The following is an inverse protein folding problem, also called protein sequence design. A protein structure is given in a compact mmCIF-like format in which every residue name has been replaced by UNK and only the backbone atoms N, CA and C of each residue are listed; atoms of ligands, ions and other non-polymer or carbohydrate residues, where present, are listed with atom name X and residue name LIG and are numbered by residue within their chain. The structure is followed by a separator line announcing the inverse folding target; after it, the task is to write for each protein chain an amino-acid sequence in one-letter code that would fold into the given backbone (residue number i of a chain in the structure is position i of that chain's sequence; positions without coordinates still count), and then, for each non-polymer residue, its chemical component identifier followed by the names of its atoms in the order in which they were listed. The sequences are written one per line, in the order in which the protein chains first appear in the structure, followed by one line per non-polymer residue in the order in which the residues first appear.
data_IF_437082840896
#
_entry.id   IF_437082840896
#
_cell.length_a   1.000
_cell.length_b   1.000
_cell.length_c   1.000
_cell.angle_alpha   90.00
_cell.angle_beta   90.00
_cell.angle_gamma   90.00
#
_symmetry.space_group_name_H-M   'P 1'
#
loop_
_entity.id
_entity.type
_entity.pdbx_description
1 polymer ?
#
# COMPACT_ATOMS: atom_id res chain seq x y z
N UNK A 1 -42.94 -1.43 -10.51
CA UNK A 1 -43.01 -3.29 -10.19
C UNK A 1 -41.80 -3.64 -10.78
N UNK A 2 -41.79 -3.84 -11.90
CA UNK A 2 -40.07 -3.96 -12.83
C UNK A 2 -38.64 -3.92 -12.60
N UNK A 3 -38.69 -2.47 -11.74
CA UNK A 3 -37.43 -2.27 -10.70
C UNK A 3 -37.28 -2.71 -9.87
N UNK A 4 -38.77 -2.54 -8.46
CA UNK A 4 -38.26 -3.52 -7.27
C UNK A 4 -37.97 -4.97 -7.67
N UNK A 5 -38.20 -6.11 -8.48
CA UNK A 5 -38.08 -7.14 -8.84
C UNK A 5 -36.11 -6.86 -8.94
N UNK A 6 -36.04 -6.54 -10.05
CA UNK A 6 -34.60 -6.23 -10.49
C UNK A 6 -33.82 -5.40 -9.11
N UNK A 7 -33.80 -4.85 -8.39
CA UNK A 7 -33.48 -4.15 -7.08
C UNK A 7 -32.78 -5.80 -6.13
N UNK A 8 -34.28 -6.31 -5.96
CA UNK A 8 -34.43 -7.53 -4.93
C UNK A 8 -33.89 -8.49 -5.35
N UNK A 9 -33.24 -9.08 -6.95
CA UNK A 9 -32.43 -10.09 -7.62
C UNK A 9 -30.83 -9.81 -7.34
N UNK A 10 -30.75 -8.24 -7.53
CA UNK A 10 -29.27 -7.61 -6.88
C UNK A 10 -29.24 -7.75 -5.33
N UNK A 11 -30.18 -7.63 -4.77
CA UNK A 11 -30.05 -7.74 -3.23
C UNK A 11 -29.62 -9.19 -3.01
N UNK A 12 -30.62 -10.22 -3.46
CA UNK A 12 -29.84 -11.95 -3.09
C UNK A 12 -28.92 -12.29 -3.64
N UNK A 13 -28.34 -11.75 -4.83
CA UNK A 13 -27.09 -12.00 -5.54
C UNK A 13 -25.94 -11.63 -4.60
N UNK A 14 -25.63 -10.17 -4.32
CA UNK A 14 -25.57 -9.80 -3.19
C UNK A 14 -25.18 -10.80 -1.96
N UNK A 15 -25.73 -10.96 -1.53
CA UNK A 15 -25.98 -11.80 -0.48
C UNK A 15 -25.19 -13.58 -0.05
N UNK A 16 -25.33 -13.91 -1.85
CA UNK A 16 -25.25 -15.00 -2.22
C UNK A 16 -23.31 -15.22 -2.79
N UNK A 17 -23.14 -13.82 -3.45
CA UNK A 17 -21.35 -13.34 -3.35
C UNK A 17 -20.84 -13.59 -2.02
N UNK A 18 -21.89 -12.92 -1.18
CA UNK A 18 -20.92 -12.81 0.47
C UNK A 18 -20.61 -13.99 0.93
N UNK A 19 -21.82 -14.96 0.72
CA UNK A 19 -21.66 -16.23 1.26
C UNK A 19 -20.20 -17.25 0.48
N UNK A 20 -20.23 -16.85 -0.90
CA UNK A 20 -19.59 -17.74 -1.35
C UNK A 20 -17.74 -17.06 -0.92
N UNK A 21 -18.15 -16.05 -1.39
CA UNK A 21 -16.80 -14.93 -0.84
C UNK A 21 -16.32 -16.05 0.66
N UNK A 22 -16.66 -16.21 1.64
CA UNK A 22 -16.40 -16.80 3.11
C UNK A 22 -16.49 -17.93 2.94
N UNK A 23 -16.45 -18.66 2.01
CA UNK A 23 -16.22 -20.30 2.00
C UNK A 23 -15.18 -20.95 1.11
N UNK A 24 -14.76 -19.64 0.38
CA UNK A 24 -13.22 -20.01 -0.52
C UNK A 24 -12.30 -20.25 0.38
N UNK A 25 -11.65 -20.98 0.03
CA UNK A 25 -9.91 -21.08 0.97
C UNK A 25 -9.37 -19.72 0.43
N UNK A 26 -8.22 -19.33 1.09
CA UNK A 26 -7.30 -18.35 0.55
C UNK A 26 -6.49 -18.85 -0.55
N UNK A 27 -6.48 -19.82 -0.58
CA UNK A 27 -5.09 -20.24 -1.85
C UNK A 27 -5.90 -20.02 -3.04
N UNK A 28 -6.97 -20.30 -3.69
CA UNK A 28 -7.92 -19.74 -4.47
C UNK A 28 -8.14 -17.99 -4.71
N UNK A 29 -7.00 -17.55 -4.56
CA UNK A 29 -7.19 -16.36 -5.01
C UNK A 29 -7.56 -15.65 -6.16
N UNK A 30 -7.50 -16.70 -7.40
CA UNK A 30 -8.28 -16.27 -8.95
C UNK A 30 -9.75 -16.61 -8.61
N UNK A 31 -10.56 -17.24 -7.95
CA UNK A 31 -11.75 -17.45 -7.57
C UNK A 31 -12.47 -16.19 -6.91
N UNK A 32 -11.45 -16.22 -5.97
CA UNK A 32 -11.89 -14.90 -5.18
C UNK A 32 -12.01 -13.74 -5.77
N UNK A 33 -11.22 -13.40 -6.17
CA UNK A 33 -10.59 -12.04 -7.55
C UNK A 33 -12.35 -11.68 -8.12
N UNK A 34 -12.59 -12.75 -9.22
CA UNK A 34 -14.01 -13.14 -9.44
C UNK A 34 -15.22 -12.56 -9.00
N UNK A 35 -15.22 -13.10 -7.20
CA UNK A 35 -16.45 -12.94 -6.41
C UNK A 35 -16.06 -11.43 -5.98
N UNK A 36 -15.10 -11.05 -5.86
CA UNK A 36 -14.81 -9.79 -5.27
C UNK A 36 -15.28 -8.75 -6.53
N UNK A 37 -14.95 -8.80 -7.80
CA UNK A 37 -15.11 -8.32 -9.20
C UNK A 37 -17.00 -7.98 -8.87
N UNK A 38 -17.38 -9.31 -9.24
CA UNK A 38 -19.03 -9.50 -9.00
C UNK A 38 -19.63 -8.63 -8.21
N UNK A 39 -19.52 -8.78 -6.78
CA UNK A 39 -20.16 -8.52 -5.69
C UNK A 39 -20.03 -6.68 -5.95
N UNK A 40 -18.58 -6.03 -6.09
CA UNK A 40 -18.71 -4.87 -6.35
C UNK A 40 -19.06 -4.21 -7.78
N UNK A 41 -19.99 -5.31 -8.17
CA UNK A 41 -20.43 -4.48 -9.68
C UNK A 41 -21.66 -4.22 -9.08
N UNK A 42 -22.62 -5.41 -8.53
CA UNK A 42 -23.58 -5.39 -7.87
C UNK A 42 -24.15 -4.72 -6.89
N UNK A 43 -23.09 -3.91 -5.75
CA UNK A 43 -23.08 -3.27 -4.92
C UNK A 43 -23.13 -1.66 -5.93
N UNK A 44 -22.68 -2.05 -6.63
CA UNK A 44 -22.63 -0.37 -7.71
C UNK A 44 -23.75 -0.16 -8.07
N UNK A 45 -24.32 -1.08 -9.13
CA UNK A 45 -25.64 -0.75 -9.44
C UNK A 45 -26.63 -0.79 -8.19
N UNK A 46 -26.88 -1.06 -7.09
CA UNK A 46 -27.59 -0.82 -6.03
C UNK A 46 -27.06 0.65 -5.09
N UNK A 47 -26.39 1.22 -5.93
CA UNK A 47 -25.85 2.51 -5.22
C UNK A 47 -25.17 2.36 -4.29
N UNK A 48 -25.01 1.59 -3.76
CA UNK A 48 -23.65 0.95 -2.26
C UNK A 48 -22.61 1.11 -2.66
N UNK A 49 -22.42 2.36 -2.39
CA UNK A 49 -20.63 2.88 -2.80
C UNK A 49 -19.50 2.62 -2.40
N UNK A 50 -19.71 2.50 -0.91
CA UNK A 50 -18.77 2.21 -0.13
C UNK A 50 -18.82 0.61 0.13
N UNK A 51 -19.14 0.20 0.01
CA UNK A 51 -19.62 -1.53 -0.66
C UNK A 51 -18.65 -1.81 -1.43
N UNK A 52 -19.26 -1.42 -2.68
CA UNK A 52 -18.71 -1.81 -4.23
C UNK A 52 -16.98 -1.30 -3.71
N UNK A 53 -16.41 0.19 -3.28
CA UNK A 53 -15.06 0.41 -3.25
C UNK A 53 -14.71 -0.73 -2.36
N UNK A 54 -15.20 -1.27 -1.27
CA UNK A 54 -14.59 -2.50 -0.19
C UNK A 54 -14.60 -3.62 -1.60
N UNK A 55 -15.31 -3.93 -2.35
CA UNK A 55 -14.73 -5.07 -2.79
C UNK A 55 -13.92 -4.72 -4.33
N UNK A 56 -13.77 -3.49 -4.86
CA UNK A 56 -12.65 -3.61 -5.95
C UNK A 56 -11.01 -3.20 -4.90
N UNK A 57 -11.30 -2.81 -3.71
CA UNK A 57 -10.12 -2.62 -3.10
C UNK A 57 -9.56 -4.07 -2.87
N UNK A 58 -10.18 -4.70 -2.25
CA UNK A 58 -10.01 -6.74 -2.22
C UNK A 58 -9.47 -6.89 -3.66
N UNK A 59 -10.12 -7.03 -4.48
CA UNK A 59 -9.57 -7.12 -6.01
C UNK A 59 -8.42 -6.74 -6.22
N UNK A 60 -8.24 -5.59 -6.31
CA UNK A 60 -6.62 -4.81 -6.22
C UNK A 60 -5.52 -5.71 -5.96
N UNK A 61 -6.01 -6.05 -4.30
CA UNK A 61 -4.89 -6.54 -3.92
C UNK A 61 -4.96 -8.08 -4.19
N UNK A 62 -5.58 -8.42 -4.92
CA UNK A 62 -5.77 -10.08 -5.37
C UNK A 62 -5.33 -10.25 -6.62
N UNK A 63 -6.16 -9.79 -7.49
CA UNK A 63 -5.73 -9.67 -9.29
C UNK A 63 -5.96 -8.16 -10.06
N UNK A 64 -4.58 -7.56 -10.47
CA UNK A 64 -4.99 -6.51 -11.15
C UNK A 64 -5.38 -6.68 -12.38
N UNK A 65 -5.66 -7.86 -13.34
CA UNK A 65 -5.69 -7.50 -14.62
C UNK A 65 -7.24 -7.45 -14.97
N UNK A 66 -8.04 -7.85 -13.88
CA UNK A 66 -9.38 -8.01 -14.44
C UNK A 66 -10.12 -6.18 -13.66
N UNK A 67 -9.02 -5.52 -12.77
CA UNK A 67 -9.56 -4.17 -12.02
C UNK A 67 -10.22 -3.60 -12.91
N UNK A 68 -11.70 -3.01 -12.82
CA UNK A 68 -12.24 -1.84 -13.52
C UNK A 68 -12.20 -1.08 -13.12
N UNK A 69 -10.80 -0.20 -13.86
CA UNK A 69 -10.44 1.16 -13.54
C UNK A 69 -11.37 2.56 -13.61
N UNK A 70 -12.12 2.59 -15.07
CA UNK A 70 -13.11 3.60 -15.11
C UNK A 70 -14.31 3.15 -14.65
N UNK A 71 -14.25 2.41 -13.79
CA UNK A 71 -16.02 1.96 -12.87
C UNK A 71 -15.36 3.13 -12.11
N UNK A 72 -14.57 2.39 -11.24
CA UNK A 72 -14.03 2.41 -9.79
C UNK A 72 -13.76 3.86 -9.77
N UNK A 73 -13.45 4.91 -10.96
CA UNK A 73 -13.16 6.23 -11.00
C UNK A 73 -14.31 7.21 -10.91
N UNK A 74 -15.25 6.59 -11.87
CA UNK A 74 -17.12 6.91 -11.62
C UNK A 74 -17.47 7.07 -10.58
N UNK A 75 -17.40 5.71 -9.63
CA UNK A 75 -17.90 5.57 -8.28
C UNK A 75 -16.68 6.36 -7.10
N UNK A 76 -15.49 6.78 -7.69
CA UNK A 76 -14.90 7.12 -6.69
C UNK A 76 -15.41 8.75 -6.59
N UNK A 77 -16.15 9.71 -8.16
CA UNK A 77 -16.57 10.82 -8.79
C UNK A 77 -17.81 10.63 -7.92
N UNK A 78 -18.61 10.20 -7.88
CA UNK A 78 -19.97 9.76 -7.50
C UNK A 78 -20.35 9.89 -5.78
N UNK A 79 -19.04 9.55 -5.75
CA UNK A 79 -19.27 9.77 -3.14
C UNK A 79 -19.76 11.06 -3.35
N UNK A 80 -21.11 10.86 -2.42
CA UNK A 80 -21.61 11.63 -1.16
C UNK A 80 -20.31 12.34 -0.32
N UNK A 81 -20.78 13.54 -0.12
CA UNK A 81 -19.92 14.43 1.25
C UNK A 81 -19.67 13.12 2.54
N UNK A 82 -21.03 12.76 3.21
CA UNK A 82 -20.56 11.92 4.23
C UNK A 82 -20.23 10.69 3.88
N UNK A 83 -19.85 10.16 2.54
CA UNK A 83 -19.87 8.77 1.77
C UNK A 83 -18.13 9.30 2.11
N UNK A 84 -18.08 9.97 1.88
CA UNK A 84 -16.37 10.31 1.41
C UNK A 84 -15.90 10.48 2.47
N UNK A 85 -16.39 11.34 3.24
CA UNK A 85 -15.47 11.50 4.89
C UNK A 85 -15.35 10.05 5.32
N UNK A 86 -16.53 9.25 5.47
CA UNK A 86 -16.05 7.65 5.98
C UNK A 86 -15.24 6.95 5.45
N UNK A 87 -15.16 6.89 3.81
CA UNK A 87 -14.21 6.28 3.58
C UNK A 87 -12.29 6.57 3.35
N UNK A 88 -12.36 8.16 3.70
CA UNK A 88 -11.24 9.11 3.96
C UNK A 88 -10.89 8.53 5.45
N UNK A 89 -11.67 7.58 6.51
CA UNK A 89 -11.71 7.11 7.75
C UNK A 89 -11.30 5.53 7.76
N UNK A 90 -11.19 4.98 6.32
CA UNK A 90 -11.09 3.51 6.17
C UNK A 90 -10.27 3.92 4.76
N UNK A 91 -8.36 3.78 4.92
CA UNK A 91 -7.27 4.15 4.34
C UNK A 91 -7.28 2.68 3.77
N UNK A 92 -7.15 2.15 3.75
CA UNK A 92 -7.48 1.29 2.50
C UNK A 92 -8.14 1.66 1.16
N UNK A 93 -9.67 2.13 1.68
CA UNK A 93 -10.19 2.80 0.59
C UNK A 93 -9.67 4.35 0.45
N UNK A 94 -9.51 5.09 1.26
CA UNK A 94 -8.36 6.47 1.15
C UNK A 94 -7.45 6.37 0.10
N UNK A 95 -6.41 5.03 0.30
CA UNK A 95 -5.28 4.86 -0.79
C UNK A 95 -6.15 4.67 -2.43
N UNK A 96 -6.32 3.86 -2.50
CA UNK A 96 -7.54 3.37 -3.62
C UNK A 96 -8.61 5.20 -4.17
N UNK A 97 -8.87 5.75 -3.07
CA UNK A 97 -9.34 7.14 -3.75
C UNK A 97 -8.40 8.07 -4.23
N UNK A 98 -7.37 8.11 -3.73
CA UNK A 98 -6.47 8.65 -3.67
C UNK A 98 -5.53 8.05 -4.92
N UNK A 99 -5.10 7.52 -5.49
CA UNK A 99 -4.58 6.32 -6.47
C UNK A 99 -5.30 6.85 -7.40
N UNK A 100 -6.64 6.05 -7.78
CA UNK A 100 -7.51 6.39 -8.44
C UNK A 100 -7.73 8.18 -9.27
N UNK A 101 -7.98 8.63 -8.41
CA UNK A 101 -7.73 10.49 -8.58
C UNK A 101 -6.62 11.17 -9.00
N UNK A 102 -4.74 10.48 -8.58
CA UNK A 102 -3.59 10.77 -9.06
C UNK A 102 -4.13 10.80 -10.31
N UNK A 103 -4.20 9.28 -10.94
CA UNK A 103 -4.46 8.80 -12.35
C UNK A 103 -5.63 9.57 -13.07
N UNK A 104 -6.24 10.19 -12.50
CA UNK A 104 -7.52 11.02 -13.11
C UNK A 104 -6.82 12.34 -13.51
N UNK A 105 -6.18 13.20 -12.54
CA UNK A 105 -5.65 14.60 -12.36
C UNK A 105 -4.28 14.28 -13.66
N UNK A 106 -3.62 13.11 -13.77
CA UNK A 106 -2.82 12.81 -15.10
C UNK A 106 -3.42 12.48 -16.28
N UNK A 107 -5.07 12.38 -16.20
CA UNK A 107 -5.70 12.52 -17.80
C UNK A 107 -6.60 13.46 -17.64
N UNK A 108 -6.78 14.66 -16.78
CA UNK A 108 -7.25 15.77 -16.96
C UNK A 108 -6.01 17.13 -17.19
N UNK A 109 -4.86 16.94 -16.97
CA UNK A 109 -3.86 18.11 -17.19
C UNK A 109 -2.58 17.31 -18.52
N UNK A 110 -3.02 15.77 -18.94
CA UNK A 110 -2.00 15.02 -19.67
C UNK A 110 -2.47 14.64 -21.21
N UNK A 111 -3.32 15.49 -21.99
CA UNK A 111 -2.84 16.05 -23.59
C UNK A 111 -1.45 15.96 -23.55
N UNK A 112 -0.68 15.92 -22.81
CA UNK A 112 1.22 15.87 -22.90
C UNK A 112 1.70 14.90 -22.02
N UNK A 113 2.30 14.80 -23.46
CA UNK A 113 3.09 12.63 -23.48
C UNK A 113 4.67 12.39 -22.82
N UNK A 114 4.43 12.31 -21.40
CA UNK A 114 5.36 12.11 -20.74
C UNK A 114 4.83 11.72 -19.13
N UNK A 115 4.81 10.24 -19.42
CA UNK A 115 5.20 9.31 -18.26
C UNK A 115 6.86 9.62 -18.06
N UNK A 116 6.88 10.59 -17.62
CA UNK A 116 8.17 10.85 -16.73
C UNK A 116 8.40 9.60 -16.19
N UNK A 117 9.38 8.34 -16.88
CA UNK A 117 10.32 7.38 -16.37
C UNK A 117 11.39 7.79 -15.99
N UNK A 118 11.27 7.77 -14.38
CA UNK A 118 12.54 8.65 -13.64
C UNK A 118 13.36 7.80 -14.04
N UNK A 119 14.97 8.74 -14.58
CA UNK A 119 15.85 8.11 -15.03
C UNK A 119 16.59 8.44 -13.80
N UNK A 120 17.54 7.54 -13.60
CA UNK A 120 18.82 7.42 -12.73
C UNK A 120 20.00 8.61 -13.24
N UNK A 121 20.04 9.39 -12.22
CA UNK A 121 21.31 10.42 -12.70
C UNK A 121 22.23 10.32 -13.27
N UNK A 122 23.04 10.82 -14.29
CA UNK A 122 23.91 10.35 -14.88
C UNK A 122 25.67 11.02 -14.86
N UNK A 123 25.22 12.37 -13.99
CA UNK A 123 26.11 13.25 -13.28
C UNK A 123 26.09 13.48 -11.78
N UNK A 124 27.32 13.89 -11.43
CA UNK A 124 27.46 14.35 -10.25
C UNK A 124 26.23 15.48 -9.73
N UNK A 125 25.31 15.32 -8.71
CA UNK A 125 24.31 16.32 -8.15
C UNK A 125 25.25 17.17 -6.95
N UNK A 126 24.99 18.40 -6.96
CA UNK A 126 24.57 19.12 -5.83
C UNK A 126 23.76 19.11 -4.81
N UNK A 127 23.20 19.71 -3.85
CA UNK A 127 22.22 19.32 -2.90
C UNK A 127 21.17 19.91 -3.83
N UNK A 128 20.91 20.93 -4.49
CA UNK A 128 19.81 21.82 -5.05
C UNK A 128 19.37 20.50 -5.96
N UNK A 129 19.69 19.67 -6.84
CA UNK A 129 19.91 19.12 -8.11
C UNK A 129 19.64 17.83 -7.35
N UNK A 130 20.15 16.97 -6.47
CA UNK A 130 19.68 16.23 -5.74
C UNK A 130 18.45 15.83 -5.30
N UNK A 131 17.67 16.97 -4.34
CA UNK A 131 16.38 17.56 -4.08
C UNK A 131 15.21 17.26 -5.48
N UNK A 132 16.06 18.06 -6.57
CA UNK A 132 14.93 17.44 -8.11
C UNK A 132 14.67 16.46 -7.66
N UNK A 133 15.84 15.31 -7.95
CA UNK A 133 15.89 14.15 -8.20
C UNK A 133 15.16 12.90 -7.34
N UNK A 134 15.18 13.46 -5.85
CA UNK A 134 14.60 12.56 -4.93
C UNK A 134 13.29 13.20 -5.05
N UNK A 135 12.65 14.62 -5.51
CA UNK A 135 11.35 14.27 -5.60
C UNK A 135 10.86 14.29 -7.10
N UNK A 136 11.44 14.20 -7.78
CA UNK A 136 11.22 13.15 -9.28
C UNK A 136 10.90 11.84 -8.97
N UNK A 137 11.95 11.15 -8.34
CA UNK A 137 11.89 9.56 -7.88
C UNK A 137 10.07 9.65 -7.27
N UNK A 138 9.72 10.24 -6.32
CA UNK A 138 8.96 9.99 -5.45
C UNK A 138 8.98 9.42 -3.69
N UNK A 139 10.56 9.21 -3.75
CA UNK A 139 10.93 8.90 -2.71
C UNK A 139 10.08 9.75 -1.13
N UNK A 140 10.49 11.24 -1.53
CA UNK A 140 10.36 11.57 0.08
C UNK A 140 10.04 13.39 -0.93
N UNK A 141 9.26 13.92 -0.36
CA UNK A 141 8.77 15.37 -0.73
C UNK A 141 9.61 16.72 -0.23
N UNK A 142 9.68 16.29 1.35
CA UNK A 142 9.70 16.79 2.45
C UNK A 142 11.21 17.22 2.14
N UNK A 143 11.60 18.84 2.08
CA UNK A 143 13.22 19.24 1.61
C UNK A 143 13.92 19.08 2.78
N UNK A 144 13.80 19.22 4.05
CA UNK A 144 14.24 18.92 5.24
C UNK A 144 15.10 17.96 5.65
N UNK A 145 13.81 16.90 5.31
CA UNK A 145 14.03 15.23 5.19
C UNK A 145 15.36 14.98 3.58
N UNK A 146 15.31 15.73 3.02
CA UNK A 146 15.98 15.58 1.60
C UNK A 146 17.66 15.85 1.84
N UNK A 147 17.54 17.02 2.50
CA UNK A 147 18.77 17.68 3.25
C UNK A 147 19.51 17.04 4.28
N UNK A 148 19.11 16.10 5.13
CA UNK A 148 19.52 15.04 5.77
C UNK A 148 19.99 13.83 5.11
N UNK A 149 18.93 13.59 4.41
CA UNK A 149 19.71 12.85 3.60
C UNK A 149 20.99 13.02 2.73
N UNK A 150 20.96 13.88 1.92
CA UNK A 150 22.08 14.47 1.14
C UNK A 150 23.71 14.83 2.34
N UNK A 151 22.86 15.06 3.66
CA UNK A 151 24.47 14.81 4.50
C UNK A 151 24.60 13.55 4.66
N UNK A 152 24.01 13.26 5.33
CA UNK A 152 24.06 11.44 5.38
C UNK A 152 24.66 10.33 4.53
N UNK A 153 24.34 10.60 3.36
CA UNK A 153 25.40 10.24 1.82
C UNK A 153 27.01 10.86 1.77
N UNK A 154 26.93 12.08 2.26
CA UNK A 154 28.15 12.74 1.63
C UNK A 154 29.00 13.19 3.05
N UNK A 155 28.57 12.48 3.85
CA UNK A 155 29.74 11.98 5.46
C UNK A 155 30.84 11.78 5.01
N UNK A 156 31.83 12.43 5.31
CA UNK A 156 33.64 12.44 4.75
C UNK A 156 33.82 13.04 3.56
N UNK A 157 32.89 12.89 2.57
CA UNK A 157 33.47 13.44 1.15
C UNK A 157 33.19 14.63 0.71
N UNK A 158 32.98 14.45 -0.59
CA UNK A 158 32.87 15.86 -1.45
C UNK A 158 31.37 16.30 -1.20
N UNK A 159 31.03 17.48 -1.08
CA UNK A 159 29.82 17.84 -1.18
C UNK A 159 28.56 17.66 -2.52
N UNK A 160 28.95 16.93 -2.95
CA UNK A 160 28.31 16.15 -4.20
C UNK A 160 28.33 14.80 -4.24
N UNK A 161 26.94 14.00 -4.89
CA UNK A 161 26.84 13.11 -4.91
C UNK A 161 26.74 12.07 -6.21
N UNK A 162 28.17 11.08 -6.20
CA UNK A 162 27.93 10.22 -7.31
C UNK A 162 26.63 9.60 -7.83
N UNK A 163 26.87 9.71 -9.06
CA UNK A 163 25.48 8.57 -9.79
C UNK A 163 25.68 7.49 -9.38
N UNK A 164 26.63 6.79 -9.03
CA UNK A 164 26.81 5.41 -8.56
C UNK A 164 25.80 5.50 -6.83
N UNK A 165 26.54 6.61 -6.20
CA UNK A 165 26.29 6.28 -4.64
C UNK A 165 24.55 6.79 -5.08
N UNK A 166 23.70 7.26 -5.62
CA UNK A 166 22.14 7.81 -5.93
C UNK A 166 21.71 6.33 -6.29
N UNK A 167 22.98 5.90 -7.18
CA UNK A 167 21.97 4.45 -8.02
C UNK A 167 21.68 3.10 -7.10
N UNK A 168 23.20 2.84 -6.29
CA UNK A 168 22.72 2.30 -5.14
C UNK A 168 22.24 2.78 -3.91
N UNK A 169 21.81 3.89 -3.56
CA UNK A 169 20.86 4.24 -2.48
C UNK A 169 19.02 3.76 -3.45
N UNK A 170 18.62 4.47 -4.72
CA UNK A 170 17.58 4.35 -5.32
C UNK A 170 17.16 2.74 -5.51
N UNK A 171 18.16 2.04 -5.53
CA UNK A 171 17.35 0.48 -6.08
C UNK A 171 17.54 -0.06 -4.28
N UNK A 172 18.63 -0.02 -3.70
CA UNK A 172 18.14 -0.65 -2.09
C UNK A 172 16.68 -0.04 -1.45
N UNK A 173 16.59 0.93 -1.84
CA UNK A 173 15.04 1.65 -1.63
C UNK A 173 14.10 0.84 -2.34
N UNK A 174 14.52 0.31 -3.37
CA UNK A 174 13.22 0.14 -4.27
C UNK A 174 12.83 -1.73 -3.78
N UNK A 175 14.34 -1.99 -3.93
CA UNK A 175 14.16 -3.48 -3.18
C UNK A 175 13.63 -3.60 -2.07
N UNK A 176 14.00 -2.66 -1.18
CA UNK A 176 13.45 -2.48 0.31
C UNK A 176 12.00 -2.64 -0.15
N UNK A 177 11.01 -1.66 -0.81
CA UNK A 177 9.56 -1.20 -1.23
C UNK A 177 8.93 -2.71 -1.72
N UNK A 178 10.12 -3.23 -2.41
CA UNK A 178 9.56 -4.73 -3.27
C UNK A 178 9.16 -5.73 -1.85
N UNK A 179 10.39 -5.89 -1.29
CA UNK A 179 10.78 -6.80 -0.16
C UNK A 179 9.16 -6.91 0.83
N UNK A 180 8.87 -5.35 1.30
CA UNK A 180 8.05 -5.33 2.23
C UNK A 180 6.73 -5.29 1.57
N UNK A 181 6.58 -5.10 -0.08
CA UNK A 181 5.01 -5.43 -0.19
C UNK A 181 4.54 -6.62 -0.94
N UNK A 182 5.71 -7.28 -1.11
CA UNK A 182 5.74 -8.83 -1.16
C UNK A 182 5.15 -9.44 -0.03
N UNK A 183 5.41 -9.36 0.91
CA UNK A 183 5.98 -10.46 2.09
C UNK A 183 3.96 -10.94 2.34
N UNK A 184 4.51 -12.10 2.67
CA UNK A 184 3.17 -12.86 2.60
C UNK A 184 2.96 -13.48 4.05
N UNK A 185 1.94 -12.27 4.65
CA UNK A 185 1.58 -12.14 6.46
C UNK A 185 1.00 -13.52 6.63
N UNK A 186 1.35 -13.97 7.35
CA UNK A 186 0.22 -15.69 8.01
C UNK A 186 -1.34 -14.81 8.27
N UNK A 187 -2.45 -15.82 8.35
CA UNK A 187 -3.47 -14.88 8.70
C UNK A 187 -3.80 -14.59 9.48
N UNK A 188 -3.18 -14.88 10.62
CA UNK A 188 -3.46 -14.87 12.09
C UNK A 188 -2.53 -13.25 12.18
N UNK A 189 -1.39 -13.08 11.71
CA UNK A 189 -0.83 -11.41 11.32
C UNK A 189 -2.14 -10.65 11.13
N UNK A 190 -2.24 -10.55 9.93
CA UNK A 190 -3.69 -9.91 9.33
C UNK A 190 -4.91 -9.71 10.45
N UNK A 191 -5.40 -10.69 10.82
CA UNK A 191 -6.03 -9.92 12.21
C UNK A 191 -6.08 -9.22 13.02
N UNK A 192 -4.49 -9.19 13.67
CA UNK A 192 -4.10 -8.73 14.59
C UNK A 192 -3.62 -7.18 13.99
N UNK A 193 -3.40 -7.21 13.07
CA UNK A 193 -2.72 -5.77 12.25
C UNK A 193 -4.23 -4.97 12.54
N UNK A 194 -3.85 -3.30 12.32
CA UNK A 194 -4.77 -2.57 12.40
C UNK A 194 -5.03 -2.37 10.92
N UNK A 195 -6.48 -1.95 10.65
CA UNK A 195 -6.43 -1.92 9.05
C UNK A 195 -5.69 -1.02 7.84
N UNK A 196 -4.71 -0.33 8.72
CA UNK A 196 -3.88 0.53 8.14
C UNK A 196 -2.35 0.05 8.01
N UNK A 197 -2.52 -0.27 8.98
CA UNK A 197 -0.56 -0.90 9.60
C UNK A 197 -0.33 -1.64 8.18
N UNK A 198 0.95 -1.68 7.69
CA UNK A 198 1.79 -2.19 6.81
C UNK A 198 2.89 -1.88 7.36
N UNK A 199 3.45 -3.19 6.41
CA UNK A 199 4.72 -3.88 6.52
C UNK A 199 5.86 -2.23 5.79
N UNK A 200 6.90 -1.72 6.28
CA UNK A 200 7.65 -1.06 5.68
C UNK A 200 8.96 -1.71 5.47
N UNK A 201 9.59 -2.61 6.59
CA UNK A 201 11.03 -2.76 6.40
C UNK A 201 11.08 -4.50 6.81
N UNK A 202 11.57 -5.52 6.19
CA UNK A 202 11.56 -6.65 6.39
C UNK A 202 13.52 -6.42 6.68
N UNK A 203 14.08 -7.77 8.33
CA UNK A 203 15.11 -7.81 8.13
C UNK A 203 15.31 -9.10 7.16
N UNK A 204 16.81 -9.59 6.90
CA UNK A 204 17.48 -10.93 6.86
C UNK A 204 16.68 -12.04 7.86
N UNK A 205 16.51 -13.55 7.55
CA UNK A 205 16.65 -14.17 8.12
C UNK A 205 17.56 -14.05 9.63
N UNK A 206 17.02 -14.53 11.12
CA UNK A 206 17.64 -13.94 11.95
C UNK A 206 17.06 -14.91 13.36
N UNK A 207 18.25 -15.46 13.80
CA UNK A 207 18.20 -16.13 14.95
C UNK A 207 18.29 -15.22 16.30
N UNK A 208 16.90 -15.55 17.02
CA UNK A 208 16.69 -14.95 17.84
C UNK A 208 16.42 -15.79 19.33
N UNK A 209 15.98 -15.40 20.69
CA UNK A 209 15.70 -15.92 21.33
C UNK A 209 14.12 -16.67 21.53
N UNK A 210 13.25 -16.15 20.45
CA UNK A 210 11.99 -16.28 20.19
C UNK A 210 11.93 -17.20 19.27
N UNK A 211 12.72 -17.77 18.31
CA UNK A 211 13.19 -18.51 16.99
C UNK A 211 13.66 -18.14 16.08
N UNK A 212 14.00 -18.70 14.87
CA UNK A 212 14.28 -18.02 13.49
C UNK A 212 13.13 -17.75 12.71
N UNK A 213 13.76 -16.73 12.26
CA UNK A 213 12.87 -15.85 11.09
C UNK A 213 12.87 -14.54 11.02
N UNK A 214 11.84 -13.76 9.96
CA UNK A 214 12.58 -12.56 10.17
C UNK A 214 12.00 -11.47 11.24
N UNK A 215 12.42 -10.33 10.83
CA UNK A 215 11.95 -8.65 11.86
C UNK A 215 11.24 -7.65 10.89
N UNK A 216 10.21 -7.62 10.93
CA UNK A 216 9.16 -6.87 9.85
C UNK A 216 9.02 -5.87 11.32
N UNK A 217 8.77 -4.44 10.51
CA UNK A 217 8.70 -3.70 11.55
C UNK A 217 7.27 -2.75 10.48
N UNK A 218 6.40 -1.98 11.31
CA UNK A 218 5.23 -1.07 10.84
C UNK A 218 5.35 0.34 11.37
N UNK A 219 4.40 0.94 10.74
CA UNK A 219 4.36 2.48 11.50
C UNK A 219 4.32 1.76 12.92
N UNK A 220 3.85 1.10 13.68
CA UNK A 220 3.53 1.31 15.48
C UNK A 220 4.14 -0.02 16.22
N UNK A 221 5.08 -1.13 15.34
CA UNK A 221 5.53 -2.18 16.43
C UNK A 221 6.42 -2.71 15.18
N UNK A 222 7.72 -3.39 16.06
CA UNK A 222 8.04 -4.68 15.43
C UNK A 222 7.72 -6.00 15.87
N UNK A 223 7.36 -7.25 15.16
CA UNK A 223 7.38 -8.51 15.10
C UNK A 223 8.16 -9.34 14.21
N UNK A 224 8.50 -10.40 14.68
CA UNK A 224 9.40 -11.58 14.51
C UNK A 224 7.86 -12.54 13.33
N UNK A 225 8.30 -12.42 12.25
CA UNK A 225 7.79 -13.95 11.35
C UNK A 225 8.43 -15.03 11.19
N UNK A 226 8.14 -16.35 11.91
CA UNK A 226 9.02 -17.23 12.79
C UNK A 226 8.36 -18.25 11.43
N UNK A 227 9.52 -19.10 10.94
CA UNK A 227 9.75 -20.13 9.53
C UNK A 227 8.44 -21.47 10.22
N UNK A 228 7.98 -21.23 11.35
CA UNK A 228 7.29 -22.34 11.86
C UNK A 228 6.09 -21.75 12.97
N UNK A 229 5.35 -22.49 13.93
CA UNK A 229 4.55 -21.82 14.53
C UNK A 229 4.89 -21.33 15.73
N UNK A 230 4.39 -20.36 16.38
CA UNK A 230 3.14 -19.34 15.79
C UNK A 230 3.16 -19.25 14.96
N UNK A 231 4.06 -18.63 13.75
CA UNK A 231 3.85 -18.17 12.58
C UNK A 231 4.35 -16.80 12.90
N UNK A 232 4.21 -16.12 13.84
CA UNK A 232 4.09 -14.49 14.16
C UNK A 232 4.34 -14.33 15.51
N UNK A 233 5.29 -13.36 15.95
CA UNK A 233 5.53 -12.72 17.61
C UNK A 233 5.53 -11.46 17.67
N UNK A 234 5.10 -10.86 18.34
CA UNK A 234 4.97 -9.20 18.53
C UNK A 234 6.09 -8.83 19.54
N UNK A 235 7.17 -8.08 19.17
CA UNK A 235 8.16 -8.32 19.81
C UNK A 235 7.57 -6.44 21.12
N UNK A 236 7.39 -5.52 20.25
CA UNK A 236 7.14 -4.50 21.49
C UNK A 236 6.64 -3.29 20.18
N UNK A 237 5.92 -2.39 21.07
CA UNK A 237 5.04 -0.72 20.34
C UNK A 237 6.61 -0.07 20.29
N UNK A 238 6.35 0.95 19.53
CA UNK A 238 7.47 1.35 19.60
C UNK A 238 7.62 2.66 20.66
N UNK A 239 6.13 2.76 21.46
CA UNK A 239 5.92 3.62 22.41
C UNK A 239 6.37 3.18 23.64
N UNK A 240 6.19 1.85 23.75
CA UNK A 240 6.74 0.59 24.40
C UNK A 240 8.03 0.56 24.66
N UNK A 241 9.02 0.54 24.08
CA UNK A 241 10.42 0.69 24.03
C UNK A 241 11.03 1.56 24.92
N UNK A 242 11.25 0.55 25.98
CA UNK A 242 12.33 1.26 27.27
C UNK A 242 13.38 2.12 26.73
N UNK A 243 13.87 3.31 26.62
CA UNK A 243 14.97 3.82 26.62
C UNK A 243 15.31 3.74 27.97
N UNK A 244 16.53 3.12 28.50
CA UNK A 244 17.66 3.71 29.21
C UNK A 244 17.78 4.84 29.30
N UNK A 245 17.51 5.52 29.50
CA UNK A 245 18.45 6.94 29.52
C UNK A 245 19.86 6.76 30.33
N UNK A 246 20.59 6.52 29.83
CA UNK A 246 22.20 6.46 29.94
C UNK A 246 22.43 7.90 30.88
N UNK A 247 22.06 8.21 31.84
CA UNK A 247 22.79 8.81 32.53
C UNK A 247 24.41 9.56 32.49
N UNK A 248 24.69 10.00 31.38
CA UNK A 248 26.00 9.99 31.50
C UNK A 248 26.31 11.69 31.69
#
# INVERSE_FOLDING_TARGET
MVHHYVQNYYGELIILLGKAIFCVPPENSTLLARYFYLRGFMNTLCSKRLDALSDFQNLYKTDMEIFPTDLVKALVDSLQKDERSQADQRPELKRLIFKVKTDNEMVLVQADDHVKKFHLPKTHMLQEDFVKRIQESGIVKDVATIHRLFEALTVGQQKQIDPEVFRVFYTFWKETEVEAQDVHLPAEVIEHLDNNECVYKLSCSVKTNQGVGKIAMTQKRLFLLTDGRPGFIEITKFRDIKVWLLYV
#
